data_IF_243184378824
#
_entry.id   IF_243184378824
#
_cell.length_a   1.000
_cell.length_b   1.000
_cell.length_c   1.000
_cell.angle_alpha   90.00
_cell.angle_beta   90.00
_cell.angle_gamma   90.00
#
_symmetry.space_group_name_H-M   'P 1'
#
loop_
_entity.id
_entity.type
_entity.pdbx_description
1 polymer ?
#
# COMPACT_ATOMS: atom_id res chain seq x y z
N UNK A 1 11.92 -4.81 10.42
CA UNK A 1 12.31 -3.27 10.05
C UNK A 1 11.39 -3.14 8.78
N UNK A 2 11.18 -1.82 8.89
CA UNK A 2 10.38 -1.11 7.50
C UNK A 2 11.13 -0.21 6.48
N UNK A 3 11.38 -0.45 5.58
CA UNK A 3 12.07 0.37 4.26
C UNK A 3 11.06 1.37 3.72
N UNK A 4 11.26 1.86 3.21
CA UNK A 4 10.62 3.39 2.54
C UNK A 4 11.85 3.69 1.29
N UNK A 5 10.95 3.50 -0.23
CA UNK A 5 11.82 3.53 -1.19
C UNK A 5 11.87 5.36 -1.36
N UNK A 6 13.22 5.51 -1.85
CA UNK A 6 13.00 6.87 -2.51
C UNK A 6 13.66 6.94 -3.60
N UNK A 7 12.67 7.36 -4.86
CA UNK A 7 13.03 7.68 -6.22
C UNK A 7 13.16 9.30 -6.38
N UNK A 8 14.18 9.47 -7.30
CA UNK A 8 13.93 11.17 -8.08
C UNK A 8 12.36 11.55 -8.09
N UNK A 9 11.95 12.55 -7.86
CA UNK A 9 10.82 12.99 -7.53
C UNK A 9 9.37 12.50 -6.60
N UNK A 10 9.84 11.58 -5.96
CA UNK A 10 9.54 11.08 -4.44
C UNK A 10 9.08 12.18 -3.86
N UNK A 11 7.99 12.81 -3.41
CA UNK A 11 7.37 13.98 -2.04
C UNK A 11 6.63 13.34 -1.23
N UNK A 12 6.47 12.23 -0.87
CA UNK A 12 5.61 12.02 0.04
C UNK A 12 6.07 11.12 1.37
N UNK A 13 7.98 10.98 0.48
CA UNK A 13 8.51 10.11 1.68
C UNK A 13 8.83 10.46 2.89
N UNK A 14 9.29 11.52 3.09
CA UNK A 14 9.18 12.38 4.56
C UNK A 14 8.00 12.20 5.26
N UNK A 15 6.94 12.52 4.93
CA UNK A 15 5.83 12.08 5.59
C UNK A 15 5.22 11.00 6.25
N UNK A 16 5.66 9.88 5.02
CA UNK A 16 5.39 8.11 5.10
C UNK A 16 6.24 7.86 6.18
N UNK A 17 7.85 8.01 6.51
CA UNK A 17 8.60 8.21 7.40
C UNK A 17 8.10 8.54 8.57
N UNK A 18 7.32 9.52 9.22
CA UNK A 18 7.60 10.29 9.83
C UNK A 18 6.04 9.58 10.48
N UNK A 19 5.16 9.05 9.78
CA UNK A 19 4.04 8.81 10.38
C UNK A 19 4.44 7.02 10.37
N UNK A 20 5.54 6.36 10.20
CA UNK A 20 6.27 5.05 10.51
C UNK A 20 6.74 5.12 11.91
N UNK A 21 7.58 5.87 11.91
CA UNK A 21 8.15 6.08 12.98
C UNK A 21 7.35 6.55 13.99
N UNK A 22 6.29 7.20 14.17
CA UNK A 22 5.69 7.60 15.46
C UNK A 22 4.76 5.84 15.63
N UNK A 23 4.56 5.24 14.93
CA UNK A 23 3.85 4.00 15.08
C UNK A 23 4.75 2.76 15.70
N UNK A 24 6.31 2.76 15.10
CA UNK A 24 7.33 1.48 14.89
C UNK A 24 8.83 2.64 14.96
N UNK A 25 8.80 3.36 16.22
CA UNK A 25 10.20 4.26 16.52
C UNK A 25 11.64 3.70 16.47
N UNK A 26 12.39 3.69 15.46
CA UNK A 26 14.00 3.38 15.13
C UNK A 26 14.01 2.20 14.21
N UNK A 27 12.92 1.69 13.43
CA UNK A 27 12.17 0.73 12.79
C UNK A 27 12.17 1.18 11.34
N UNK A 28 12.31 2.50 10.91
CA UNK A 28 12.14 2.70 9.67
C UNK A 28 13.55 3.35 9.23
N UNK A 29 14.03 2.59 7.75
CA UNK A 29 14.71 3.09 6.77
C UNK A 29 14.18 3.39 5.81
N UNK A 30 14.94 4.68 5.46
CA UNK A 30 15.27 5.49 3.81
C UNK A 30 15.76 4.82 3.18
N UNK A 31 15.57 4.42 1.93
CA UNK A 31 16.42 3.55 0.95
C UNK A 31 16.51 4.09 -0.22
N UNK A 32 17.36 4.38 -1.03
CA UNK A 32 17.74 4.79 -2.58
C UNK A 32 17.28 3.75 -3.17
N UNK A 33 16.66 3.98 -4.80
CA UNK A 33 16.03 3.23 -5.26
C UNK A 33 17.07 2.68 -6.40
N UNK A 34 18.22 3.30 -6.46
CA UNK A 34 19.68 2.40 -6.96
C UNK A 34 20.10 1.56 -6.44
N UNK A 35 19.94 1.38 -4.75
CA UNK A 35 20.49 0.14 -4.02
C UNK A 35 19.78 -1.51 -4.89
N UNK A 36 20.63 -2.15 -4.70
CA UNK A 36 20.54 -3.64 -5.24
C UNK A 36 19.94 -4.60 -4.53
N UNK A 37 20.30 -4.09 -3.25
CA UNK A 37 19.74 -5.27 -1.89
C UNK A 37 18.36 -4.57 -1.03
N UNK A 38 17.77 -5.44 -0.16
CA UNK A 38 16.93 -4.91 0.92
C UNK A 38 17.69 -5.45 1.71
N UNK A 39 17.58 -4.79 3.41
CA UNK A 39 18.18 -5.40 4.35
C UNK A 39 17.16 -6.65 4.46
N UNK A 40 17.95 -7.99 5.26
CA UNK A 40 17.47 -8.94 5.54
C UNK A 40 16.69 -9.59 6.27
N UNK A 41 15.94 -8.24 7.19
CA UNK A 41 15.69 -8.51 8.16
C UNK A 41 13.98 -6.84 7.82
N UNK A 42 14.34 -6.90 6.97
CA UNK A 42 13.05 -5.98 6.02
C UNK A 42 11.57 -6.93 6.32
N UNK A 43 10.55 -6.42 6.78
CA UNK A 43 9.51 -7.10 6.81
C UNK A 43 7.93 -6.24 5.74
N UNK A 44 8.27 -4.80 5.87
CA UNK A 44 7.65 -4.23 5.23
C UNK A 44 8.63 -3.08 3.77
N UNK A 45 8.54 -3.26 2.96
CA UNK A 45 8.61 -2.18 2.13
C UNK A 45 7.65 -0.96 1.53
N UNK A 46 7.68 0.10 1.79
CA UNK A 46 7.05 0.96 1.31
C UNK A 46 7.23 1.82 0.18
N UNK A 47 6.70 1.92 -0.79
CA UNK A 47 6.83 2.79 -1.97
C UNK A 47 5.90 3.95 -2.14
N UNK A 48 6.40 4.90 -1.54
CA UNK A 48 5.67 6.25 -1.21
C UNK A 48 4.48 6.93 -2.41
N UNK A 49 4.29 8.06 -2.09
CA UNK A 49 3.62 9.12 -3.21
C UNK A 49 4.64 9.81 -3.85
N UNK A 50 4.13 10.29 -4.63
CA UNK A 50 4.79 11.56 -5.35
C UNK A 50 4.58 11.47 -6.96
N UNK A 51 6.07 11.74 -7.62
CA UNK A 51 6.02 12.20 -8.69
C UNK A 51 7.40 11.29 -9.46
N UNK A 52 7.39 9.92 -9.22
CA UNK A 52 8.73 9.16 -9.34
C UNK A 52 9.14 9.46 -10.91
N UNK A 53 10.72 9.73 -10.90
CA UNK A 53 11.22 10.60 -12.87
C UNK A 53 10.40 11.28 -13.19
N UNK A 54 9.22 11.71 -12.23
CA UNK A 54 8.54 13.24 -12.96
C UNK A 54 6.89 12.41 -13.66
N UNK A 55 7.23 11.45 -13.83
CA UNK A 55 6.03 10.58 -14.11
C UNK A 55 6.25 10.67 -15.65
N UNK A 56 7.32 10.69 -16.26
CA UNK A 56 7.55 10.19 -17.52
C UNK A 56 7.60 8.98 -17.76
N UNK A 57 6.89 9.24 -19.73
CA UNK A 57 6.19 7.74 -20.58
C UNK A 57 4.98 7.73 -19.74
N UNK A 58 4.70 7.61 -18.52
CA UNK A 58 3.68 7.26 -17.63
C UNK A 58 4.12 7.20 -16.28
N UNK A 59 3.04 7.56 -15.27
CA UNK A 59 2.84 7.48 -13.70
C UNK A 59 3.59 5.92 -13.27
N UNK A 60 5.23 5.97 -12.56
CA UNK A 60 5.51 4.63 -12.15
C UNK A 60 6.27 3.85 -13.15
N UNK A 61 6.24 4.08 -14.85
CA UNK A 61 7.05 3.63 -15.42
C UNK A 61 8.54 3.10 -15.42
N UNK A 62 8.86 4.16 -14.87
CA UNK A 62 10.13 4.52 -14.81
C UNK A 62 10.59 4.09 -13.61
N UNK A 63 10.40 3.84 -12.69
CA UNK A 63 10.60 3.66 -11.08
C UNK A 63 10.54 1.99 -11.11
N UNK A 64 9.61 1.62 -12.07
CA UNK A 64 9.15 0.12 -11.70
C UNK A 64 10.16 -0.74 -12.42
N UNK A 65 11.23 -0.07 -12.94
CA UNK A 65 12.72 -0.57 -13.85
C UNK A 65 13.91 -0.16 -13.00
N UNK A 66 13.38 0.35 -12.04
CA UNK A 66 14.68 0.71 -11.08
C UNK A 66 15.37 -0.58 -9.90
N UNK A 67 16.75 -0.19 -9.90
CA UNK A 67 17.14 -1.22 -9.27
C UNK A 67 16.91 -2.29 -8.29
N UNK A 68 16.17 -1.54 -7.27
CA UNK A 68 15.44 -1.94 -6.14
C UNK A 68 13.92 -3.13 -6.08
N UNK A 69 13.86 -2.73 -8.04
CA UNK A 69 12.83 -3.35 -7.72
C UNK A 69 12.54 -4.69 -8.61
N UNK A 70 13.86 -5.18 -8.24
CA UNK A 70 14.47 -6.62 -8.48
C UNK A 70 13.87 -7.25 -6.99
N UNK A 71 14.81 -6.63 -6.06
CA UNK A 71 15.16 -6.98 -4.59
C UNK A 71 13.29 -7.32 -3.95
N UNK A 72 12.74 -5.97 -4.33
CA UNK A 72 11.50 -6.15 -4.15
C UNK A 72 10.04 -7.03 -4.57
N UNK A 73 10.62 -7.65 -5.98
CA UNK A 73 10.03 -8.88 -6.59
C UNK A 73 10.47 -9.70 -5.68
N UNK A 74 11.45 -10.01 -5.07
CA UNK A 74 12.29 -11.31 -4.58
C UNK A 74 11.75 -11.13 -3.17
N UNK A 75 11.54 -9.70 -2.65
CA UNK A 75 10.74 -9.82 -0.87
C UNK A 75 9.35 -10.05 -1.21
N UNK A 76 8.67 -9.89 -2.53
CA UNK A 76 7.09 -10.02 -2.31
C UNK A 76 7.18 -11.52 -2.70
N UNK A 77 8.04 -11.87 -3.37
CA UNK A 77 8.07 -13.53 -3.59
C UNK A 77 8.10 -14.57 -2.57
N UNK A 78 9.23 -14.11 -1.62
CA UNK A 78 9.56 -14.68 -0.88
C UNK A 78 9.75 -14.38 0.54
N UNK A 79 10.25 -13.44 0.73
CA UNK A 79 10.12 -11.94 1.90
C UNK A 79 11.54 -13.17 3.06
N UNK A 80 11.52 -12.60 4.15
CA UNK A 80 12.22 -12.92 4.96
C UNK A 80 12.19 -14.13 6.08
N UNK A 81 10.68 -14.45 5.51
CA UNK A 81 9.81 -16.19 6.31
C UNK A 81 9.47 -16.60 5.01
N UNK A 82 9.94 -16.72 3.99
CA UNK A 82 10.08 -17.78 2.75
C UNK A 82 8.46 -17.66 1.97
N UNK A 83 7.57 -17.03 2.62
CA UNK A 83 6.61 -16.58 2.22
C UNK A 83 5.93 -15.35 1.36
N UNK A 84 7.18 -14.58 0.92
CA UNK A 84 6.50 -13.54 0.43
C UNK A 84 6.64 -11.88 1.75
N UNK A 85 7.26 -11.63 1.09
CA UNK A 85 7.42 -10.04 2.15
C UNK A 85 6.17 -9.10 2.24
N UNK A 86 6.14 -8.24 2.94
CA UNK A 86 4.92 -7.10 2.82
C UNK A 86 5.45 -6.15 1.92
N UNK A 87 4.17 -5.38 1.10
CA UNK A 87 5.08 -4.52 0.49
C UNK A 87 3.48 -3.10 0.51
N UNK A 88 3.90 -2.14 0.78
CA UNK A 88 2.46 -1.10 0.25
C UNK A 88 3.59 -0.10 -0.80
N UNK A 89 2.50 -0.31 -1.95
CA UNK A 89 2.40 1.15 -2.43
C UNK A 89 1.26 2.28 -2.40
N UNK A 90 1.42 3.72 -2.25
CA UNK A 90 0.60 4.47 -1.89
C UNK A 90 0.82 5.93 -3.07
N UNK A 91 -0.84 5.77 -3.60
CA UNK A 91 -0.24 7.34 -4.89
C UNK A 91 0.09 6.26 -6.02
N UNK A 92 1.16 7.15 -6.28
CA UNK A 92 2.86 6.98 -6.80
C UNK A 92 3.25 5.61 -6.68
N UNK A 93 3.56 5.13 -5.56
CA UNK A 93 3.51 3.67 -5.22
C UNK A 93 2.93 2.95 -5.77
N UNK A 94 1.38 2.93 -5.66
CA UNK A 94 0.60 1.73 -6.30
C UNK A 94 0.90 2.08 -8.42
N UNK A 95 1.18 2.95 -8.55
CA UNK A 95 1.53 3.19 -9.89
C UNK A 95 2.03 2.21 -10.45
N UNK A 96 3.36 2.04 -9.88
CA UNK A 96 4.63 1.69 -9.73
C UNK A 96 4.17 -0.07 -9.64
N UNK A 97 3.52 -0.30 -8.51
CA UNK A 97 3.34 -1.85 -8.32
C UNK A 97 2.35 -2.32 -9.45
N UNK A 98 1.47 -1.38 -10.19
CA UNK A 98 1.12 -2.25 -11.18
C UNK A 98 1.55 -2.21 -12.61
N UNK A 99 2.60 -0.94 -12.89
CA UNK A 99 3.41 -1.34 -13.68
C UNK A 99 4.81 -2.34 -13.32
N UNK A 100 4.99 -2.63 -12.72
CA UNK A 100 6.12 -3.71 -12.37
C UNK A 100 5.67 -5.17 -12.23
N UNK A 101 3.68 -4.70 -12.50
CA UNK A 101 2.98 -6.49 -12.68
C UNK A 101 2.94 -7.28 -11.30
N UNK A 102 3.24 -6.23 -10.19
CA UNK A 102 3.14 -6.84 -8.87
C UNK A 102 1.99 -7.03 -8.15
N UNK A 103 1.02 -5.96 -9.07
CA UNK A 103 -0.86 -5.81 -8.94
C UNK A 103 -0.74 -5.91 -9.81
N UNK A 104 -2.12 -6.46 -10.68
CA UNK A 104 -3.09 -6.58 -11.47
C UNK A 104 -3.67 -5.20 -11.95
N UNK A 105 -4.22 -4.90 -13.49
CA UNK A 105 -4.55 -3.94 -14.15
C UNK A 105 -3.58 -2.82 -14.12
N UNK A 106 -4.66 -1.51 -14.07
CA UNK A 106 -3.31 0.01 -14.48
C UNK A 106 -4.04 0.97 -14.12
N UNK A 107 -3.25 1.75 -13.58
CA UNK A 107 -3.69 3.34 -13.51
C UNK A 107 -3.47 4.38 -14.11
N UNK A 108 -4.44 5.02 -15.00
CA UNK A 108 -5.10 5.54 -15.90
C UNK A 108 -5.35 7.25 -15.75
N UNK A 109 -5.23 7.70 -16.49
CA UNK A 109 -5.64 9.64 -16.27
C UNK A 109 -6.93 9.44 -15.48
N UNK A 110 -7.34 10.38 -14.82
CA UNK A 110 -8.51 10.42 -14.15
C UNK A 110 -9.69 10.85 -15.25
N UNK A 111 -10.83 10.42 -15.94
CA UNK A 111 -11.89 10.77 -16.53
C UNK A 111 -11.77 11.96 -16.71
N UNK A 112 -11.96 13.28 -16.04
CA UNK A 112 -12.20 14.20 -15.82
C UNK A 112 -10.84 15.35 -16.61
N UNK A 113 -9.64 14.13 -16.53
CA UNK A 113 -8.29 14.84 -17.46
C UNK A 113 -7.47 15.88 -16.18
N UNK A 114 -8.23 16.63 -14.83
CA UNK A 114 -7.14 16.98 -13.94
C UNK A 114 -7.12 16.29 -13.04
N UNK A 115 -6.09 17.49 -12.43
CA UNK A 115 -5.74 16.87 -11.02
C UNK A 115 -6.81 17.18 -10.02
N UNK A 116 -7.19 16.03 -9.23
CA UNK A 116 -8.21 15.60 -7.90
C UNK A 116 -7.11 16.01 -6.74
N UNK A 117 -7.41 17.18 -6.01
CA UNK A 117 -6.77 17.35 -4.61
C UNK A 117 -8.12 17.23 -3.53
N UNK A 118 -8.74 16.10 -3.06
CA UNK A 118 -9.77 16.21 -2.20
C UNK A 118 -9.69 15.27 -1.16
N UNK A 119 -10.49 14.99 -0.06
CA UNK A 119 -10.56 14.30 0.98
C UNK A 119 -11.68 13.53 0.68
N UNK A 120 -11.82 11.89 0.57
CA UNK A 120 -12.47 11.37 0.08
C UNK A 120 -12.89 10.39 0.89
N UNK A 121 -14.35 9.72 0.75
CA UNK A 121 -14.73 8.35 2.07
C UNK A 121 -14.29 7.37 0.87
N UNK A 122 -13.84 6.40 1.98
CA UNK A 122 -13.65 5.06 1.44
C UNK A 122 -14.51 4.07 2.64
N UNK A 123 -15.28 2.87 2.03
CA UNK A 123 -15.13 1.82 2.71
C UNK A 123 -14.32 0.69 2.17
N UNK A 124 -13.81 -0.01 3.21
CA UNK A 124 -13.45 -1.39 3.34
C UNK A 124 -14.38 -2.71 2.94
N UNK A 125 -13.25 -3.69 1.87
CA UNK A 125 -14.16 -4.21 1.26
C UNK A 125 -13.62 -5.66 1.52
N UNK A 126 -12.42 -5.98 2.28
CA UNK A 126 -11.45 -6.87 1.79
C UNK A 126 -10.22 -6.59 2.26
N UNK A 127 -9.18 -7.70 1.79
CA UNK A 127 -7.79 -7.68 2.10
C UNK A 127 -7.26 -8.48 2.77
N UNK A 128 -6.35 -8.51 3.64
CA UNK A 128 -5.18 -9.28 4.70
C UNK A 128 -6.64 -9.70 5.94
N UNK A 129 -6.65 -10.38 6.40
CA UNK A 129 -7.80 -10.79 7.04
C UNK A 129 -8.24 -9.71 8.53
N UNK A 130 -6.82 -9.73 9.34
CA UNK A 130 -6.54 -9.29 10.61
C UNK A 130 -7.03 -7.22 10.80
N UNK A 131 -6.57 -7.35 9.13
CA UNK A 131 -6.93 -5.80 8.43
C UNK A 131 -8.40 -5.43 8.40
N UNK A 132 -9.51 -6.46 7.99
CA UNK A 132 -10.79 -6.33 8.05
C UNK A 132 -10.77 -6.75 9.10
N UNK A 133 -10.67 -6.87 10.12
CA UNK A 133 -10.73 -7.06 11.32
C UNK A 133 -10.70 -6.01 12.32
N UNK A 134 -9.80 -5.31 12.11
CA UNK A 134 -9.28 -4.02 12.51
C UNK A 134 -9.92 -2.90 12.59
N UNK A 135 -10.52 -2.92 11.33
CA UNK A 135 -10.90 -1.69 10.37
C UNK A 135 -12.48 -1.96 10.53
N UNK A 136 -13.28 -0.46 10.98
CA UNK A 136 -14.64 -0.74 10.69
C UNK A 136 -15.36 -1.08 8.99
N UNK A 137 -15.85 -1.76 9.02
CA UNK A 137 -16.39 -1.74 7.75
C UNK A 137 -17.75 -1.07 7.28
N UNK A 138 -18.57 -0.72 8.41
CA UNK A 138 -19.80 -0.05 7.87
C UNK A 138 -18.87 2.06 8.40
N UNK A 139 -18.62 1.83 8.40
CA UNK A 139 -18.20 3.37 8.39
C UNK A 139 -17.13 3.95 7.84
N UNK A 140 -17.15 4.20 6.98
CA UNK A 140 -16.53 5.51 5.78
C UNK A 140 -14.95 5.97 6.26
N UNK A 141 -13.91 5.19 6.08
CA UNK A 141 -13.00 6.18 6.66
C UNK A 141 -12.40 7.20 4.91
N UNK A 142 -11.94 8.68 5.78
CA UNK A 142 -11.51 9.26 4.85
C UNK A 142 -9.99 10.02 4.70
N UNK A 143 -10.07 9.89 3.58
CA UNK A 143 -8.51 10.11 3.61
C UNK A 143 -8.02 11.16 2.28
N UNK A 144 -6.86 11.68 2.76
CA UNK A 144 -6.29 12.58 1.36
C UNK A 144 -6.55 12.02 -0.28
N UNK A 145 -6.28 12.27 -0.83
CA UNK A 145 -6.14 11.76 -2.74
C UNK A 145 -5.16 13.36 -3.24
N UNK A 146 -4.58 13.14 -4.24
CA UNK A 146 -3.50 13.70 -4.62
C UNK A 146 -3.13 13.43 -5.99
N UNK A 147 -3.83 13.49 -7.25
CA UNK A 147 -3.43 12.42 -8.45
C UNK A 147 -4.12 12.88 -9.43
N UNK A 148 -3.50 12.91 -11.07
CA UNK A 148 -4.28 12.75 -11.94
C UNK A 148 -4.42 11.99 -13.10
N UNK A 149 -3.41 10.70 -12.28
CA UNK A 149 -3.42 9.06 -12.81
C UNK A 149 -3.77 8.12 -12.23
N UNK A 150 -5.38 8.84 -11.56
CA UNK A 150 -5.39 7.35 -10.27
C UNK A 150 -6.58 6.52 -10.81
N UNK A 151 -7.16 6.78 -12.22
CA UNK A 151 -8.15 6.27 -12.19
C UNK A 151 -7.83 4.10 -12.68
N UNK A 152 -8.15 3.48 -11.66
CA UNK A 152 -7.72 1.98 -11.59
C UNK A 152 -8.88 1.39 -12.83
N UNK A 153 -7.96 0.74 -13.55
CA UNK A 153 -8.50 -0.10 -14.69
C UNK A 153 -8.21 -1.33 -14.57
N UNK A 154 -9.11 -2.20 -15.51
CA UNK A 154 -8.65 -3.77 -15.18
C UNK A 154 -10.07 -4.33 -16.69
N UNK A 155 -9.53 -5.97 -17.13
CA UNK A 155 -10.55 -6.15 -18.02
C UNK A 155 -11.50 -6.80 -16.83
N UNK A 156 -12.59 -7.00 -17.36
CA UNK A 156 -13.72 -7.64 -16.71
C UNK A 156 -13.41 -9.17 -15.71
N UNK A 157 -12.44 -10.51 -16.48
CA UNK A 157 -12.38 -11.58 -15.53
C UNK A 157 -10.88 -11.06 -14.42
N UNK A 158 -10.40 -9.55 -14.24
CA UNK A 158 -9.71 -9.75 -13.30
C UNK A 158 -10.36 -9.10 -12.06
N UNK A 159 -11.50 -8.07 -12.64
CA UNK A 159 -12.36 -7.63 -11.92
C UNK A 159 -13.38 -8.61 -11.23
N UNK A 160 -13.61 -9.82 -11.58
CA UNK A 160 -14.72 -10.57 -10.96
C UNK A 160 -13.50 -11.20 -10.26
N UNK A 161 -12.27 -11.66 -10.63
CA UNK A 161 -11.64 -12.46 -9.82
C UNK A 161 -11.04 -11.20 -8.45
N UNK A 162 -10.69 -10.22 -8.84
CA UNK A 162 -10.25 -9.52 -7.68
C UNK A 162 -11.64 -9.28 -6.52
N UNK A 163 -12.96 -9.03 -7.46
CA UNK A 163 -14.27 -9.29 -6.07
C UNK A 163 -14.02 -10.62 -5.64
N UNK A 164 -14.28 -11.75 -6.19
CA UNK A 164 -14.85 -13.03 -5.56
C UNK A 164 -14.01 -13.70 -4.81
N UNK A 165 -12.57 -13.09 -4.98
CA UNK A 165 -11.01 -13.29 -3.75
C UNK A 165 -11.15 -12.09 -2.59
N UNK A 166 -11.49 -11.43 -2.54
CA UNK A 166 -11.73 -10.06 -1.70
C UNK A 166 -10.71 -9.70 -1.58
N UNK A 167 -10.50 -9.15 -2.96
CA UNK A 167 -8.96 -8.52 -2.67
C UNK A 167 -8.96 -6.90 -3.54
N UNK A 168 -10.12 -7.03 -3.21
CA UNK A 168 -10.14 -5.01 -3.41
C UNK A 168 -10.51 -4.50 -2.02
N UNK A 169 -8.98 -3.42 -1.66
CA UNK A 169 -9.02 -3.16 -0.22
C UNK A 169 -9.94 -2.04 0.21
N UNK A 170 -10.45 -1.18 -0.76
CA UNK A 170 -10.78 -0.24 -0.77
C UNK A 170 -11.54 0.55 -1.85
N UNK A 171 -12.82 0.67 -1.61
CA UNK A 171 -13.82 1.20 -2.92
C UNK A 171 -14.34 2.97 -2.34
N UNK A 172 -13.95 3.68 -3.13
CA UNK A 172 -14.74 5.17 -3.27
C UNK A 172 -15.99 5.15 -2.49
N UNK A 173 -16.26 6.00 -1.81
CA UNK A 173 -18.19 5.67 -1.61
C UNK A 173 -18.52 7.10 -1.55
N UNK A 174 -19.81 7.75 -0.96
CA UNK A 174 -20.92 9.12 -1.32
C UNK A 174 -20.60 9.21 0.22
N UNK A 175 -20.48 8.78 0.90
CA UNK A 175 -20.41 8.80 2.19
C UNK A 175 -19.24 9.26 2.75
N UNK A 176 -19.26 10.39 3.28
CA UNK A 176 -17.71 11.10 3.91
C UNK A 176 -17.04 12.09 2.71
N UNK A 177 -17.51 11.78 1.32
CA UNK A 177 -16.78 12.72 0.56
C UNK A 177 -17.77 14.27 0.43
N UNK A 178 -16.76 15.31 0.13
CA UNK A 178 -17.07 16.33 -0.84
C UNK A 178 -17.19 16.97 -1.80
N UNK A 179 -17.38 15.89 -2.37
CA UNK A 179 -17.68 15.54 -3.75
C UNK A 179 -17.84 14.70 -4.52
N UNK A 180 -18.93 13.91 -4.56
CA UNK A 180 -19.25 12.78 -5.12
C UNK A 180 -18.31 11.31 -4.89
N UNK A 181 -18.96 9.73 -5.29
CA UNK A 181 -18.37 8.97 -4.57
C UNK A 181 -17.26 8.42 -5.70
N UNK A 182 -16.68 8.69 -6.60
CA UNK A 182 -16.25 8.42 -7.60
C UNK A 182 -15.37 9.23 -8.13
N UNK A 183 -14.21 9.70 -7.57
CA UNK A 183 -13.83 11.13 -8.14
C UNK A 183 -12.95 10.81 -9.32
N UNK A 184 -12.04 10.18 -9.63
CA UNK A 184 -11.21 9.55 -11.24
C UNK A 184 -11.97 8.58 -11.89
N UNK A 185 -13.34 8.01 -11.64
CA UNK A 185 -13.85 6.92 -12.74
C UNK A 185 -12.99 5.82 -12.48
N UNK A 186 -12.82 5.31 -11.65
CA UNK A 186 -11.91 3.80 -11.19
C UNK A 186 -13.07 3.11 -11.35
N UNK A 187 -12.93 1.74 -12.38
CA UNK A 187 -13.54 0.70 -12.10
C UNK A 187 -14.05 0.45 -11.21
N UNK A 188 -15.55 -0.52 -11.03
CA UNK A 188 -16.31 -0.45 -9.82
C UNK A 188 -16.18 -0.10 -8.46
N UNK A 189 -15.58 1.79 -8.75
CA UNK A 189 -15.09 2.77 -7.79
C UNK A 189 -13.45 2.06 -6.95
N UNK A 190 -13.01 1.28 -7.32
CA UNK A 190 -11.50 0.78 -6.84
C UNK A 190 -10.73 2.04 -6.27
N UNK A 191 -10.70 2.01 -4.87
CA UNK A 191 -9.56 2.80 -4.78
C UNK A 191 -8.19 2.06 -3.64
N UNK A 192 -8.37 0.69 -4.00
CA UNK A 192 -7.03 -0.16 -3.81
C UNK A 192 -7.42 -1.43 -3.55
N UNK A 193 -5.88 -2.07 -4.18
CA UNK A 193 -6.44 -3.53 -4.32
C UNK A 193 -5.23 -4.37 -3.67
N UNK A 194 -5.54 -5.61 -3.40
CA UNK A 194 -4.10 -6.58 -2.97
C UNK A 194 -3.79 -7.71 -3.93
N UNK A 195 -2.49 -8.17 -4.04
CA UNK A 195 -1.93 -9.46 -4.42
C UNK A 195 -2.74 -10.48 -3.89
N UNK A 196 -2.91 -11.53 -4.37
CA UNK A 196 -3.38 -12.98 -4.00
C UNK A 196 -2.97 -13.64 -2.74
N UNK A 197 -1.63 -13.39 -2.44
CA UNK A 197 -1.31 -13.57 -1.07
C UNK A 197 -1.83 -12.78 -0.16
N UNK A 198 -1.72 -11.51 -0.62
CA UNK A 198 -2.64 -10.65 0.29
C UNK A 198 -1.83 -9.49 0.98
N UNK A 199 -0.37 -9.92 0.72
CA UNK A 199 1.16 -9.22 0.88
C UNK A 199 1.55 -7.74 0.42
N UNK A 200 1.01 -7.91 -1.08
CA UNK A 200 1.32 -6.64 -1.77
C UNK A 200 -0.04 -5.83 -1.96
N UNK A 201 0.23 -4.67 -1.35
CA UNK A 201 -1.29 -3.33 -1.44
C UNK A 201 -0.77 -2.44 -2.02
N UNK A 202 -1.63 -1.81 -2.84
CA UNK A 202 -1.83 -0.71 -3.45
C UNK A 202 -3.15 0.15 -3.01
N UNK A 203 -2.61 1.64 -2.46
CA UNK A 203 -4.04 2.33 -2.67
C UNK A 203 -3.88 3.71 -3.50
N UNK A 204 -4.64 3.85 -3.59
CA UNK A 204 -4.41 5.85 -4.00
C UNK A 204 -4.57 6.79 -3.39
N UNK A 205 -5.08 6.65 -2.38
CA UNK A 205 -5.85 7.79 -0.84
C UNK A 205 -4.14 7.70 0.02
N UNK A 206 -3.94 8.70 0.43
CA UNK A 206 -2.78 8.78 0.86
C UNK A 206 -2.82 8.75 2.83
N UNK A 207 -2.53 7.43 3.88
CA UNK A 207 -2.92 7.26 4.96
C UNK A 207 -2.24 8.20 5.74
N UNK A 208 -0.76 8.62 4.88
CA UNK A 208 0.16 9.37 5.95
C UNK A 208 -0.54 10.48 6.15
N UNK A 209 -1.15 11.17 5.11
CA UNK A 209 -2.00 12.71 5.18
C UNK A 209 -3.08 12.75 5.89
N UNK A 210 -3.52 11.56 6.81
CA UNK A 210 -4.68 11.68 7.43
C UNK A 210 -3.76 10.46 9.09
N UNK A 211 -3.10 11.76 9.66
CA UNK A 211 -2.52 10.43 10.84
C UNK A 211 -2.41 11.83 11.93
N UNK A 212 -1.70 12.59 11.75
CA UNK A 212 -1.37 13.60 12.97
C UNK A 212 -2.43 14.61 13.40
N UNK A 213 -2.65 14.95 14.91
CA UNK A 213 -3.61 15.97 15.31
C UNK A 213 -3.52 17.12 14.67
N UNK A 214 -2.89 17.86 13.63
CA UNK A 214 -2.95 19.07 12.60
C UNK A 214 -3.57 18.37 11.23
N UNK A 215 -3.73 17.29 11.19
CA UNK A 215 -4.39 16.55 9.81
C UNK A 215 -6.46 16.92 10.61
N UNK A 216 -7.27 16.60 9.42
CA UNK A 216 -8.67 16.82 9.24
C UNK A 216 -9.28 15.53 10.04
N UNK A 217 -8.33 14.24 10.00
CA UNK A 217 -8.70 13.47 10.93
C UNK A 217 -7.40 12.18 10.91
N UNK A 218 -7.64 11.37 11.34
CA UNK A 218 -6.83 10.35 12.61
C UNK A 218 -7.37 8.91 11.47
N UNK A 219 -8.04 8.88 10.42
CA UNK A 219 -8.40 7.83 9.65
C UNK A 219 -7.02 7.15 9.04
N UNK A 220 -5.97 7.56 8.56
CA UNK A 220 -4.87 7.07 8.07
C UNK A 220 -3.95 6.40 9.09
N UNK A 221 -3.93 7.04 10.12
CA UNK A 221 -3.30 6.62 11.44
C UNK A 221 -3.92 5.07 11.71
N UNK A 222 -5.48 4.72 11.88
CA UNK A 222 -6.03 3.53 12.45
C UNK A 222 -5.87 2.95 10.98
N UNK A 223 -5.64 3.18 9.61
CA UNK A 223 -5.70 2.26 8.76
C UNK A 223 -3.83 1.75 8.56
N UNK A 224 -2.95 2.42 8.86
CA UNK A 224 -1.63 1.88 8.67
C UNK A 224 -1.58 1.09 10.19
N UNK A 225 -1.79 1.57 11.69
CA UNK A 225 -2.17 0.63 12.73
C UNK A 225 -2.74 -0.55 12.27
N UNK A 226 -3.82 -0.69 11.76
CA UNK A 226 -4.11 -2.12 11.26
C UNK A 226 -3.27 -2.78 10.29
N UNK A 227 -2.50 -2.17 9.35
CA UNK A 227 -1.79 -2.99 8.58
C UNK A 227 -0.85 -3.27 9.71
N UNK A 228 0.08 -2.51 10.21
CA UNK A 228 1.12 -3.07 11.46
C UNK A 228 0.39 -4.58 12.25
N UNK A 229 -0.18 -3.79 12.33
CA UNK A 229 -1.01 -5.21 13.38
C UNK A 229 -1.51 -6.88 12.17
N UNK A 230 -1.06 -6.52 11.45
CA UNK A 230 -1.24 -7.66 10.61
C UNK A 230 0.38 -8.21 10.12
N UNK A 231 1.02 -7.16 9.99
CA UNK A 231 2.73 -7.60 9.79
C UNK A 231 3.07 -8.32 11.08
N UNK A 232 2.30 -8.12 11.91
CA UNK A 232 2.96 -8.55 13.15
C UNK A 232 2.18 -9.97 13.59
N UNK A 233 0.94 -9.75 13.67
CA UNK A 233 0.11 -11.36 13.54
C UNK A 233 0.78 -12.45 12.45
N UNK A 234 0.88 -11.89 11.37
CA UNK A 234 1.86 -12.92 10.43
C UNK A 234 3.06 -13.77 10.46
N UNK A 235 3.72 -12.68 11.58
CA UNK A 235 4.95 -12.84 12.23
C UNK A 235 4.93 -14.28 13.11
N UNK A 236 3.75 -13.91 13.85
CA UNK A 236 3.93 -14.86 15.52
C UNK A 236 3.17 -15.99 14.58
N UNK A 237 2.38 -16.35 14.42
CA UNK A 237 1.68 -17.55 13.57
C UNK A 237 2.53 -18.37 13.33
N UNK A 238 3.84 -17.73 13.00
CA UNK A 238 5.25 -18.70 12.01
C UNK A 238 6.34 -18.29 12.65
N UNK A 239 6.90 -18.03 14.18
CA UNK A 239 7.79 -17.58 15.19
C UNK A 239 8.29 -19.80 14.89
N UNK A 240 9.62 -20.02 14.76
CA UNK A 240 9.59 -21.55 14.84
C UNK A 240 9.72 -21.84 16.00
N UNK A 241 8.74 -22.89 16.42
CA UNK A 241 8.91 -23.44 17.81
C UNK A 241 10.52 -23.95 18.11
N UNK A 242 10.38 -23.32 19.16
CA UNK A 242 12.04 -23.60 19.84
C UNK A 242 11.79 -24.97 20.96
N UNK A 243 12.31 -25.89 19.88
CA UNK A 243 12.28 -27.11 20.52
C UNK A 243 13.36 -27.63 21.32
N UNK A 244 13.80 -26.73 21.77
CA UNK A 244 15.24 -26.63 22.73
C UNK A 244 14.97 -26.76 23.93
N UNK A 245 13.60 -26.93 24.64
CA UNK A 245 13.15 -27.25 25.99
C UNK A 245 12.61 -28.78 25.71
N UNK A 246 12.84 -29.76 24.88
CA UNK A 246 12.59 -31.08 25.00
C UNK A 246 13.62 -31.71 25.40
N UNK A 247 15.05 -31.41 24.79
CA UNK A 247 16.39 -31.99 25.49
C UNK A 247 17.02 -32.30 26.89
N UNK A 248 16.23 -31.60 27.70
CA UNK A 248 16.64 -31.14 29.42
C UNK A 248 15.80 -32.09 30.26
N UNK A 249 14.80 -33.18 29.67
CA UNK A 249 14.77 -33.98 30.88
C UNK A 249 14.68 -35.79 29.82
N UNK A 250 15.77 -36.14 29.74
CA UNK A 250 16.10 -37.70 29.81
C UNK A 250 17.58 -37.91 30.95
#
# INVERSE_FOLDING_TARGET
MIVVVQFPGTTCDRETVAALEALRPGQVLRQWHGDEALPAETKLVVLPGGFSFGDYLRAGALAARSRVMEALRDHAAIGCQGRGGWVLGICNGFQILAESGLLPGALQRNHGLDFVCDTVGLLVQGGPQAMVEALPLDTPLRLPIAHRDGCYVADEPTLQQLAAERRILLTYSDAGAAQGGNPNGSDRNIAGICSANRRVLGLMPHPERAFGDWHLNQDGKRWLQALLAAIDADSEIHRPQDDSARHLRA
#
